data_IF_442581051983
#
_entry.id   IF_442581051983
#
_cell.length_a   1.000
_cell.length_b   1.000
_cell.length_c   1.000
_cell.angle_alpha   90.00
_cell.angle_beta   90.00
_cell.angle_gamma   90.00
#
_symmetry.space_group_name_H-M   'P 1'
#
loop_
_entity.id
_entity.type
_entity.pdbx_description
1 polymer ?
#
# COMPACT_ATOMS: atom_id res chain seq x y z
N UNK A 1 -5.71 -7.71 -7.58
CA UNK A 1 -5.32 -6.64 -7.93
C UNK A 1 -5.22 -6.14 -9.12
N UNK A 2 -4.02 -6.20 -10.16
CA UNK A 2 -4.27 -6.29 -10.97
C UNK A 2 -5.00 -6.54 -12.23
N UNK A 3 -5.36 -7.68 -12.08
CA UNK A 3 -6.60 -8.47 -12.93
C UNK A 3 -7.51 -7.44 -12.87
N UNK A 4 -8.25 -6.85 -11.65
CA UNK A 4 -9.24 -5.89 -11.67
C UNK A 4 -8.95 -5.00 -12.11
N UNK A 5 -8.04 -4.40 -12.39
CA UNK A 5 -7.72 -3.13 -13.34
C UNK A 5 -7.73 -3.30 -14.49
N UNK A 6 -6.96 -4.33 -15.04
CA UNK A 6 -7.00 -4.47 -16.48
C UNK A 6 -8.39 -4.76 -16.93
N UNK A 7 -9.59 -5.38 -16.57
CA UNK A 7 -10.30 -5.08 -16.55
C UNK A 7 -11.63 -4.21 -16.60
N UNK A 8 -11.02 -3.06 -16.12
CA UNK A 8 -11.28 -1.89 -16.10
C UNK A 8 -12.62 -2.44 -14.59
N UNK A 9 -12.13 -2.80 -13.44
CA UNK A 9 -13.20 -2.56 -12.40
C UNK A 9 -12.41 -1.99 -11.59
N UNK A 10 -13.31 -1.35 -11.06
CA UNK A 10 -12.50 -0.28 -9.69
C UNK A 10 -12.23 -0.86 -8.52
N UNK A 11 -11.16 -0.62 -7.99
CA UNK A 11 -10.76 -1.25 -7.13
C UNK A 11 -10.57 -0.17 -5.46
N UNK A 12 -10.72 -0.56 -4.74
CA UNK A 12 -10.35 -0.03 -3.14
C UNK A 12 -8.73 -0.89 -2.86
N UNK A 13 -7.79 -0.81 -2.94
CA UNK A 13 -6.49 -1.06 -2.60
C UNK A 13 -5.74 -1.12 -1.63
N UNK A 14 -5.79 -2.02 -0.35
CA UNK A 14 -5.17 -1.77 0.79
C UNK A 14 -3.92 -1.80 0.89
N UNK A 15 -2.92 -0.81 1.43
CA UNK A 15 -1.58 -0.93 1.43
C UNK A 15 -0.98 -0.60 2.84
N UNK A 16 0.18 -1.66 3.39
CA UNK A 16 0.56 -1.33 4.38
C UNK A 16 1.90 -1.00 3.82
N UNK A 17 3.03 -2.27 3.99
CA UNK A 17 4.58 -1.94 3.44
C UNK A 17 4.83 -2.01 2.09
N UNK A 18 3.97 -2.21 1.47
CA UNK A 18 4.49 -1.85 -0.41
C UNK A 18 3.86 -0.59 -0.45
N UNK A 19 4.46 0.09 -1.40
CA UNK A 19 4.69 1.25 -1.76
C UNK A 19 4.01 1.42 -2.80
N UNK A 20 2.24 2.31 -3.16
CA UNK A 20 1.88 2.44 -3.54
C UNK A 20 2.08 3.52 -4.95
N UNK A 21 3.10 4.06 -5.04
CA UNK A 21 4.00 4.54 -6.62
C UNK A 21 4.59 3.65 -7.12
N UNK A 22 4.40 2.45 -6.95
CA UNK A 22 5.10 1.20 -7.42
C UNK A 22 3.86 0.35 -7.99
N UNK A 23 3.21 -0.39 -6.68
CA UNK A 23 2.20 -1.42 -6.96
C UNK A 23 0.85 -1.01 -7.03
N UNK A 24 0.24 -0.08 -7.41
CA UNK A 24 -1.05 0.35 -7.25
C UNK A 24 -1.82 -0.10 -8.25
N UNK A 25 -2.98 -0.29 -8.40
CA UNK A 25 -3.66 -0.55 -9.72
C UNK A 25 -3.44 0.67 -10.59
N UNK A 26 -3.18 -0.10 -11.86
CA UNK A 26 -3.08 1.24 -12.77
C UNK A 26 -4.06 1.61 -13.70
N UNK A 27 -4.68 2.94 -13.67
CA UNK A 27 -6.02 3.15 -14.51
C UNK A 27 -6.72 4.37 -13.62
N UNK A 28 -7.73 5.06 -13.75
CA UNK A 28 -8.91 5.44 -13.22
C UNK A 28 -9.83 4.99 -12.16
N UNK A 29 -10.20 5.62 -11.87
CA UNK A 29 -11.11 5.64 -10.67
C UNK A 29 -10.96 4.49 -9.12
N UNK A 30 -9.72 3.80 -9.06
CA UNK A 30 -9.24 3.38 -8.56
C UNK A 30 -8.85 3.94 -6.83
N UNK A 31 -8.91 3.44 -5.75
CA UNK A 31 -8.37 4.30 -4.64
C UNK A 31 -7.96 3.33 -3.93
N UNK A 32 -6.65 3.96 -3.11
CA UNK A 32 -5.63 3.20 -2.34
C UNK A 32 -5.70 3.59 -1.23
N UNK A 33 -5.69 2.85 -0.35
CA UNK A 33 -5.81 3.40 1.49
C UNK A 33 -4.34 2.70 1.40
N UNK A 34 -3.90 3.69 2.33
CA UNK A 34 -2.79 3.84 2.95
C UNK A 34 -2.06 4.63 4.27
N UNK A 35 -2.10 4.61 5.51
CA UNK A 35 -1.63 5.24 6.38
C UNK A 35 -0.50 5.78 6.50
N UNK A 36 -0.17 7.26 6.33
CA UNK A 36 1.21 7.43 5.92
C UNK A 36 2.22 7.70 7.54
N UNK A 37 2.82 6.63 7.85
CA UNK A 37 3.59 6.13 8.99
C UNK A 37 4.93 5.98 8.86
N UNK A 38 5.70 6.46 10.30
CA UNK A 38 7.17 6.34 9.55
C UNK A 38 7.70 5.27 9.10
N UNK A 39 7.27 4.27 9.50
CA UNK A 39 7.22 2.38 9.47
C UNK A 39 7.57 2.31 8.33
N UNK A 40 6.31 3.02 7.40
CA UNK A 40 6.22 2.51 6.03
C UNK A 40 6.14 3.43 5.01
N UNK A 41 6.28 3.37 3.65
CA UNK A 41 6.37 1.74 2.71
C UNK A 41 7.75 1.37 3.44
N UNK A 42 7.92 -0.37 3.80
CA UNK A 42 9.01 -0.79 4.16
C UNK A 42 9.42 -2.27 3.26
N UNK A 43 8.66 -2.20 2.33
CA UNK A 43 8.82 -4.05 1.70
C UNK A 43 9.77 -3.51 1.17
N UNK A 44 10.24 -2.80 0.11
CA UNK A 44 11.20 -2.41 -0.97
C UNK A 44 12.43 -1.29 -1.57
N UNK A 45 13.41 -1.54 -1.70
CA UNK A 45 13.98 -0.01 -2.73
C UNK A 45 12.93 0.64 -3.35
N UNK A 46 12.57 1.84 -3.18
CA UNK A 46 11.65 2.45 -4.16
C UNK A 46 12.82 2.93 -5.24
N UNK A 47 11.56 3.37 -6.59
CA UNK A 47 11.86 3.82 -7.42
C UNK A 47 11.98 5.47 -7.03
N UNK A 48 13.42 6.01 -7.36
CA UNK A 48 14.04 7.39 -7.18
C UNK A 48 14.30 7.38 -5.75
N UNK A 49 14.24 6.76 -4.68
CA UNK A 49 15.21 6.45 -3.17
C UNK A 49 16.48 6.49 -3.32
N UNK A 50 17.32 6.86 -2.95
CA UNK A 50 18.73 6.65 -2.82
C UNK A 50 19.01 5.39 -2.22
N UNK A 51 20.60 4.85 -2.38
CA UNK A 51 20.66 3.58 -1.36
C UNK A 51 20.74 3.33 -0.30
N UNK A 52 21.22 4.51 0.34
CA UNK A 52 21.04 4.56 1.67
C UNK A 52 19.85 4.94 2.29
N UNK A 53 18.55 5.31 1.65
CA UNK A 53 17.43 5.93 1.76
C UNK A 53 16.71 4.21 2.33
N UNK A 54 16.71 3.47 0.95
CA UNK A 54 17.00 2.01 0.36
C UNK A 54 16.94 0.91 2.03
N UNK A 55 18.58 1.50 2.22
CA UNK A 55 18.86 0.59 3.26
C UNK A 55 17.97 0.87 4.87
N UNK A 56 17.71 1.90 4.87
CA UNK A 56 17.09 2.55 6.30
C UNK A 56 15.76 1.97 6.07
N UNK A 57 14.90 2.03 4.99
CA UNK A 57 13.51 1.72 5.10
C UNK A 57 13.08 0.00 4.96
N UNK A 58 14.13 -0.82 4.30
CA UNK A 58 14.00 -1.71 3.99
C UNK A 58 14.29 -3.02 4.81
N UNK A 59 12.95 -3.59 5.03
CA UNK A 59 12.48 -4.92 5.60
C UNK A 59 13.06 -6.28 6.04
N UNK A 60 13.97 -6.37 4.80
CA UNK A 60 14.35 -7.65 3.91
C UNK A 60 15.53 -7.63 4.86
N UNK A 61 15.61 -9.14 5.38
CA UNK A 61 16.70 -10.07 6.34
C UNK A 61 17.29 -11.28 5.91
N UNK A 62 18.18 -11.19 4.68
CA UNK A 62 17.99 -11.87 3.86
C UNK A 62 16.77 -11.93 2.62
N UNK A 63 16.22 -13.64 2.92
CA UNK A 63 15.54 -13.96 2.25
C UNK A 63 13.97 -13.77 2.79
N UNK A 64 14.24 -13.32 3.89
CA UNK A 64 12.54 -12.85 4.81
C UNK A 64 12.42 -11.40 5.16
N UNK A 65 11.08 -11.19 4.98
CA UNK A 65 10.74 -10.05 5.00
C UNK A 65 10.48 -10.05 7.23
N UNK A 66 10.49 -9.05 7.42
CA UNK A 66 10.58 -8.47 9.00
C UNK A 66 9.80 -7.57 9.13
N UNK A 67 8.79 -7.12 10.07
CA UNK A 67 7.95 -5.71 10.67
C UNK A 67 9.31 -5.56 11.52
N UNK A 68 9.44 -4.20 11.24
CA UNK A 68 11.21 -3.82 12.56
C UNK A 68 9.84 -3.14 13.62
N UNK A 69 8.78 -3.14 13.41
CA UNK A 69 8.18 -2.77 14.68
C UNK A 69 7.29 -3.71 15.10
N UNK A 70 6.77 -4.89 14.61
CA UNK A 70 6.67 -5.92 15.24
C UNK A 70 5.18 -6.19 15.78
N UNK A 71 4.52 -4.93 14.97
CA UNK A 71 2.79 -4.70 15.19
C UNK A 71 1.58 -4.33 13.92
N UNK A 72 2.76 -4.24 12.93
CA UNK A 72 2.13 -4.09 11.54
C UNK A 72 1.26 -3.22 11.62
N UNK A 73 1.29 -2.26 12.27
CA UNK A 73 0.40 -1.08 12.44
C UNK A 73 0.18 -0.33 11.40
N UNK A 74 1.01 -0.74 10.40
CA UNK A 74 0.90 0.17 8.50
C UNK A 74 -0.59 -0.62 7.98
N UNK A 75 -1.24 -1.68 8.50
CA UNK A 75 -2.20 -2.39 8.02
C UNK A 75 -3.25 -2.64 8.99
N UNK A 76 -3.09 -2.65 10.32
CA UNK A 76 -3.91 -2.62 11.83
C UNK A 76 -4.68 -1.72 11.89
N UNK A 77 -3.91 -0.44 11.49
CA UNK A 77 -4.45 0.84 12.00
C UNK A 77 -5.34 1.33 10.80
N UNK A 78 -5.35 0.88 9.66
CA UNK A 78 -6.61 0.96 8.56
C UNK A 78 -7.64 0.38 9.02
N UNK A 79 -9.06 1.41 9.17
CA UNK A 79 -10.38 0.68 10.13
C UNK A 79 -11.11 0.09 8.72
N UNK A 80 -12.12 -0.87 9.61
CA UNK A 80 -13.27 -1.10 8.79
C UNK A 80 -13.81 0.27 8.25
N UNK A 81 -14.13 1.21 8.53
CA UNK A 81 -15.05 2.26 8.51
C UNK A 81 -14.08 3.08 7.04
N UNK A 82 -13.04 3.22 7.18
CA UNK A 82 -12.27 3.65 6.15
C UNK A 82 -12.39 2.94 4.80
N UNK A 83 -12.37 1.73 5.27
CA UNK A 83 -12.53 0.67 3.70
C UNK A 83 -14.19 0.53 3.37
N UNK A 84 -15.26 0.70 4.24
CA UNK A 84 -16.31 0.96 3.41
C UNK A 84 -16.65 2.35 2.79
N UNK A 85 -15.87 2.97 3.77
CA UNK A 85 -15.91 4.73 2.81
C UNK A 85 -15.59 4.99 1.78
N UNK A 86 -15.02 4.37 1.61
CA UNK A 86 -13.65 4.25 0.33
C UNK A 86 -14.48 3.19 -0.90
N UNK A 87 -14.85 2.49 -0.44
CA UNK A 87 -16.43 1.11 -1.32
C UNK A 87 -17.34 2.06 -1.60
N UNK A 88 -17.87 2.70 -0.66
CA UNK A 88 -19.25 3.35 -0.94
C UNK A 88 -18.86 4.68 -2.09
N UNK A 89 -17.66 5.12 -2.16
CA UNK A 89 -17.37 6.32 -2.96
C UNK A 89 -17.05 5.46 -4.11
N UNK A 90 -16.57 4.77 -4.62
CA UNK A 90 -16.23 4.04 -5.23
C UNK A 90 -17.62 3.13 -6.03
N UNK A 91 -18.30 2.86 -5.08
CA UNK A 91 -20.09 2.55 -5.44
C UNK A 91 -20.47 3.43 -6.20
N UNK A 92 -21.32 4.59 -5.32
CA UNK A 92 -21.94 5.79 -5.59
C UNK A 92 -21.47 6.72 -7.19
N UNK A 93 -20.30 6.29 -7.47
CA UNK A 93 -20.08 7.00 -8.55
C UNK A 93 -19.62 8.50 -8.31
N UNK A 94 -18.25 8.91 -8.89
CA UNK A 94 -17.78 10.10 -8.67
C UNK A 94 -18.49 11.35 -8.79
#
# INVERSE_FOLDING_TARGET
MHIAAALNVRTVSIFGSADPRIHRPWGKDHVVLQNQLECSPCYYPFFRDTLEETKQKNSWVGKKFECKTSDYRCLTSITVDQVVEAVEHIIRGS
#
